data_IF_069493622169
#
_entry.id   IF_069493622169
#
_cell.length_a   1.000
_cell.length_b   1.000
_cell.length_c   1.000
_cell.angle_alpha   90.00
_cell.angle_beta   90.00
_cell.angle_gamma   90.00
#
_symmetry.space_group_name_H-M   'P 1'
#
loop_
_entity.id
_entity.type
_entity.pdbx_description
1 polymer ?
#
# COMPACT_ATOMS: atom_id res chain seq x y z
N UNK A 1 -1.11 -0.31 -5.45
CA UNK A 1 0.02 -1.27 -6.27
C UNK A 1 -0.65 -1.84 -7.55
N UNK A 2 -1.17 -2.49 -6.71
CA UNK A 2 -2.42 -4.01 -7.86
C UNK A 2 -3.24 -2.95 -9.09
N UNK A 3 -3.69 -1.93 -8.86
CA UNK A 3 -4.32 -1.38 -9.85
C UNK A 3 -3.53 -0.83 -11.25
N UNK A 4 -2.01 0.26 -10.70
CA UNK A 4 -1.34 0.18 -11.52
C UNK A 4 -0.34 -0.45 -12.49
N UNK A 5 -0.06 -2.04 -11.43
CA UNK A 5 0.30 -2.95 -12.27
C UNK A 5 -0.38 -3.53 -13.46
N UNK A 6 -1.84 -3.86 -13.32
CA UNK A 6 -2.78 -4.64 -14.20
C UNK A 6 -2.96 -3.52 -15.13
N UNK A 7 -3.37 -2.39 -14.71
CA UNK A 7 -4.10 -1.02 -16.04
C UNK A 7 -2.67 -0.68 -17.10
N UNK A 8 -1.16 -1.03 -16.43
CA UNK A 8 -0.32 -0.52 -17.19
C UNK A 8 0.78 -1.36 -17.69
N UNK A 9 0.59 -2.60 -17.03
CA UNK A 9 1.71 -4.04 -17.31
C UNK A 9 0.59 -5.14 -18.41
N UNK A 10 -0.45 -4.86 -17.72
CA UNK A 10 -1.37 -6.14 -17.81
C UNK A 10 -1.31 -7.12 -17.52
N UNK A 11 -0.59 -7.42 -16.44
CA UNK A 11 -0.20 -8.31 -15.22
C UNK A 11 -1.40 -8.27 -13.98
N UNK A 12 -1.96 -9.73 -13.95
CA UNK A 12 -3.21 -9.64 -12.75
C UNK A 12 -2.24 -9.65 -11.65
N UNK A 13 -2.55 -8.86 -10.73
CA UNK A 13 -2.58 -8.82 -9.63
C UNK A 13 -3.89 -9.35 -8.17
N UNK A 14 -3.24 -10.36 -7.17
CA UNK A 14 -4.37 -10.59 -6.42
C UNK A 14 -3.38 -10.63 -5.02
N UNK A 15 -4.91 -10.00 -3.78
CA UNK A 15 -3.97 -10.06 -2.34
C UNK A 15 -3.78 -11.56 -2.16
N UNK A 16 -3.15 -12.21 -1.36
CA UNK A 16 -2.84 -13.39 -0.52
C UNK A 16 -3.63 -13.17 0.58
N UNK A 17 -4.29 -13.60 1.33
CA UNK A 17 -5.37 -14.24 2.13
C UNK A 17 -3.88 -14.81 3.03
N UNK A 18 -3.14 -14.19 4.14
CA UNK A 18 -2.57 -14.71 5.04
C UNK A 18 -2.25 -15.74 6.10
N UNK A 19 -3.26 -16.10 5.81
CA UNK A 19 -4.09 -17.31 6.67
C UNK A 19 -4.22 -18.44 5.97
N UNK A 20 -4.24 -18.42 4.27
CA UNK A 20 -3.95 -19.68 3.65
C UNK A 20 -2.74 -20.24 3.89
N UNK A 21 -1.78 -19.77 4.25
CA UNK A 21 -0.69 -20.36 5.13
C UNK A 21 -0.27 -20.02 6.86
N UNK A 22 -0.75 -19.47 7.11
CA UNK A 22 -0.44 -19.33 8.72
C UNK A 22 -1.30 -19.79 9.32
N UNK A 23 -2.62 -20.28 9.18
CA UNK A 23 -3.52 -20.85 9.72
C UNK A 23 -3.78 -22.61 8.94
N UNK A 24 -3.89 -22.39 7.51
CA UNK A 24 -4.30 -23.65 6.66
C UNK A 24 -2.76 -24.04 6.74
N UNK A 25 -1.32 -24.08 6.24
CA UNK A 25 -0.66 -24.57 5.97
C UNK A 25 -0.29 -24.88 4.14
N UNK A 26 -1.68 -24.08 3.51
CA UNK A 26 -1.84 -24.43 1.98
C UNK A 26 -0.24 -24.19 1.09
N UNK A 27 -0.21 -24.87 0.36
CA UNK A 27 0.85 -25.23 0.01
C UNK A 27 0.60 -24.87 -1.57
N UNK A 28 1.18 -23.56 -1.53
CA UNK A 28 0.85 -22.76 -2.55
C UNK A 28 2.00 -22.90 -3.73
N UNK A 29 1.81 -22.65 -5.26
CA UNK A 29 3.07 -22.89 -6.37
C UNK A 29 3.54 -21.91 -6.31
N UNK A 30 5.08 -21.30 -6.54
CA UNK A 30 5.63 -19.95 -6.28
C UNK A 30 6.30 -19.70 -7.79
N UNK A 31 6.33 -20.74 -8.37
CA UNK A 31 7.30 -20.85 -9.65
C UNK A 31 6.06 -19.51 -10.59
N UNK A 32 6.72 -18.45 -11.05
CA UNK A 32 6.09 -17.35 -12.04
C UNK A 32 5.65 -16.72 -10.76
N UNK A 33 5.32 -16.86 -10.10
CA UNK A 33 5.09 -15.95 -9.05
C UNK A 33 6.00 -14.77 -8.58
N UNK A 34 5.51 -13.48 -8.66
CA UNK A 34 6.02 -11.94 -7.65
C UNK A 34 5.37 -11.93 -6.49
N UNK A 35 5.94 -12.48 -5.53
CA UNK A 35 5.04 -11.91 -4.17
C UNK A 35 6.00 -10.38 -3.57
N UNK A 36 5.07 -9.42 -3.62
CA UNK A 36 5.33 -7.88 -3.00
C UNK A 36 4.87 -7.47 -1.72
N UNK A 37 5.68 -7.92 -0.71
CA UNK A 37 5.49 -7.73 1.14
C UNK A 37 5.58 -6.29 1.21
N UNK A 38 4.76 -5.69 1.49
CA UNK A 38 4.52 -4.07 2.48
C UNK A 38 4.33 -4.00 3.92
N UNK A 39 5.50 -3.65 4.48
CA UNK A 39 5.18 -3.71 5.90
C UNK A 39 6.18 -2.14 6.57
N UNK A 40 5.89 -1.99 7.53
CA UNK A 40 6.35 -0.60 8.18
C UNK A 40 7.50 -1.32 8.97
N UNK A 41 7.27 -2.22 9.87
CA UNK A 41 8.53 -2.70 10.33
C UNK A 41 9.03 -3.92 10.08
N UNK A 42 8.12 -4.92 9.43
CA UNK A 42 8.68 -5.74 9.06
C UNK A 42 8.65 -7.08 9.65
N UNK A 43 8.07 -6.68 10.77
CA UNK A 43 7.60 -7.86 12.19
C UNK A 43 7.27 -8.75 12.08
N UNK A 44 5.67 -8.45 11.60
CA UNK A 44 4.73 -9.23 11.44
C UNK A 44 4.95 -11.02 11.18
N UNK A 45 4.83 -11.90 11.47
CA UNK A 45 4.64 -13.53 11.20
C UNK A 45 4.26 -13.73 10.23
N UNK A 46 3.21 -13.55 10.18
CA UNK A 46 1.82 -13.60 9.10
C UNK A 46 2.02 -12.81 7.75
N UNK A 47 3.52 -11.75 7.58
CA UNK A 47 4.08 -11.75 6.33
C UNK A 47 5.22 -12.31 6.12
N UNK A 48 6.05 -12.75 7.21
CA UNK A 48 7.46 -12.89 7.16
C UNK A 48 6.93 -14.86 6.65
N UNK A 49 6.50 -15.16 6.64
CA UNK A 49 5.73 -16.97 6.92
C UNK A 49 5.22 -16.88 5.11
N UNK A 50 4.53 -16.17 5.26
CA UNK A 50 4.18 -16.06 3.22
C UNK A 50 5.45 -15.98 2.29
N UNK A 51 6.05 -14.68 3.05
CA UNK A 51 6.77 -14.78 1.66
C UNK A 51 8.21 -15.72 2.04
N UNK A 52 8.84 -16.31 2.94
CA UNK A 52 9.58 -17.41 3.55
C UNK A 52 8.82 -18.51 2.14
N UNK A 53 7.60 -18.76 2.26
CA UNK A 53 7.05 -19.74 1.37
C UNK A 53 7.02 -20.11 0.04
N UNK A 54 6.84 -18.43 -0.66
CA UNK A 54 7.12 -18.50 -1.70
C UNK A 54 7.96 -18.39 -2.40
N UNK A 55 9.49 -17.58 -1.55
CA UNK A 55 10.81 -18.01 -2.21
C UNK A 55 11.33 -19.70 -1.67
N UNK A 56 10.53 -20.45 -0.80
CA UNK A 56 11.26 -21.28 -1.06
C UNK A 56 10.50 -22.42 -1.87
N UNK A 57 9.56 -21.96 -2.87
CA UNK A 57 8.55 -22.67 -4.01
C UNK A 57 9.47 -21.72 -5.33
N UNK A 58 10.35 -21.07 -5.29
CA UNK A 58 10.86 -20.80 -6.44
C UNK A 58 9.77 -19.18 -7.21
N UNK A 59 9.24 -19.04 -6.21
CA UNK A 59 8.69 -17.77 -6.45
C UNK A 59 9.71 -16.18 -6.21
N UNK A 60 9.91 -15.21 -6.83
CA UNK A 60 9.88 -13.81 -7.10
C UNK A 60 10.00 -12.90 -5.47
N UNK A 61 10.75 -12.58 -4.57
CA UNK A 61 9.65 -12.23 -3.56
C UNK A 61 10.91 -11.31 -3.11
N UNK A 62 9.84 -9.97 -3.07
CA UNK A 62 10.13 -8.48 -2.25
C UNK A 62 9.39 -8.22 -1.06
N UNK A 63 10.69 -7.44 -0.18
CA UNK A 63 10.02 -6.92 0.51
C UNK A 63 10.17 -5.23 0.76
N UNK A 64 9.20 -4.90 1.27
CA UNK A 64 9.07 -3.38 0.79
C UNK A 64 9.13 -2.90 2.29
N UNK A 65 10.24 -2.38 2.93
CA UNK A 65 10.25 -1.94 4.38
C UNK A 65 10.53 -1.05 4.66
N UNK A 66 10.20 -0.46 5.83
CA UNK A 66 11.29 0.89 6.46
C UNK A 66 12.82 0.42 7.19
N UNK A 67 12.41 -0.46 8.05
CA UNK A 67 13.20 -1.18 8.55
C UNK A 67 13.85 -2.50 8.07
N UNK A 68 14.95 -2.65 7.16
CA UNK A 68 15.85 -3.15 5.91
C UNK A 68 16.64 -4.63 6.83
N UNK A 69 16.43 -3.79 8.11
CA UNK A 69 17.13 -5.32 9.45
C UNK A 69 15.96 -6.31 9.78
N UNK A 70 15.08 -6.23 9.11
CA UNK A 70 13.44 -7.07 9.94
C UNK A 70 13.86 -8.21 9.31
N UNK A 71 13.04 -9.29 10.25
CA UNK A 71 12.67 -10.81 10.05
C UNK A 71 11.95 -10.56 8.35
N UNK A 72 11.01 -9.81 8.05
CA UNK A 72 10.45 -9.44 6.38
C UNK A 72 11.61 -9.18 5.44
N UNK A 73 12.52 -8.19 5.59
CA UNK A 73 13.61 -8.26 4.65
C UNK A 73 15.09 -9.07 4.42
N UNK A 74 14.71 -10.30 5.81
CA UNK A 74 15.66 -10.96 5.59
C UNK A 74 15.01 -12.13 4.59
N UNK A 75 13.81 -12.35 5.03
CA UNK A 75 13.29 -13.56 4.53
C UNK A 75 12.27 -13.18 2.75
N UNK A 76 13.11 -12.02 2.54
CA UNK A 76 12.90 -11.68 0.87
C UNK A 76 14.00 -11.43 0.19
N UNK A 77 13.97 -12.46 -1.40
CA UNK A 77 14.94 -12.30 -2.36
C UNK A 77 15.68 -10.72 -2.08
N UNK A 78 14.83 -9.98 -2.78
CA UNK A 78 14.80 -8.41 -2.31
C UNK A 78 14.06 -7.29 -1.68
N UNK A 79 15.37 -6.44 -1.44
CA UNK A 79 14.73 -5.57 -0.21
C UNK A 79 14.46 -3.75 -0.80
N UNK A 80 12.99 -3.33 -0.82
CA UNK A 80 13.64 -2.20 -1.28
C UNK A 80 13.01 -1.42 0.02
N UNK A 81 14.07 -0.29 0.51
CA UNK A 81 13.58 0.39 1.57
C UNK A 81 13.08 1.37 1.37
N UNK A 82 11.78 2.15 2.11
CA UNK A 82 10.87 2.55 1.96
C UNK A 82 11.77 3.97 2.70
N UNK A 83 12.87 4.21 3.36
CA UNK A 83 13.20 5.26 4.08
C UNK A 83 12.15 6.37 4.26
N UNK A 84 10.69 6.35 5.09
CA UNK A 84 10.35 7.33 5.89
C UNK A 84 10.74 7.48 6.87
N UNK A 85 11.35 6.73 7.13
CA UNK A 85 12.30 7.15 8.51
C UNK A 85 11.07 6.80 9.82
N UNK A 86 11.25 7.15 11.56
CA UNK A 86 11.16 7.00 12.56
C UNK A 86 8.94 7.09 12.27
N UNK A 87 8.33 6.37 12.52
CA UNK A 87 7.14 7.27 12.40
C UNK A 87 6.63 6.80 14.18
N UNK A 88 5.96 8.13 14.65
CA UNK A 88 5.82 8.58 16.16
C UNK A 88 4.43 8.49 16.08
N UNK A 89 3.68 8.36 15.24
CA UNK A 89 1.97 8.84 15.47
C UNK A 89 1.53 7.18 14.95
N UNK A 90 0.78 7.03 15.78
CA UNK A 90 -0.27 5.51 15.85
C UNK A 90 -0.69 5.19 14.19
N UNK A 91 -1.25 6.55 13.83
CA UNK A 91 -1.85 6.41 12.96
C UNK A 91 -0.98 7.09 11.68
N UNK A 92 -0.66 5.63 10.52
CA UNK A 92 0.40 5.71 9.79
C UNK A 92 -0.07 6.72 8.78
N UNK A 93 1.27 7.63 8.08
CA UNK A 93 0.82 8.90 7.21
C UNK A 93 1.88 8.60 6.02
N UNK A 94 3.35 8.54 6.36
CA UNK A 94 4.96 9.02 5.61
C UNK A 94 4.87 7.52 5.11
N UNK A 95 4.63 6.52 6.30
CA UNK A 95 4.64 5.10 5.63
C UNK A 95 4.03 5.04 4.52
N UNK A 96 2.47 5.20 4.50
CA UNK A 96 1.56 4.72 3.53
C UNK A 96 2.00 5.50 2.63
N UNK A 97 1.93 7.28 2.22
CA UNK A 97 2.79 7.42 1.23
C UNK A 97 4.05 7.41 0.38
N UNK A 98 4.60 6.95 1.29
CA UNK A 98 6.12 6.24 0.89
C UNK A 98 5.86 5.00 -0.02
N UNK A 99 5.30 4.10 0.54
CA UNK A 99 4.61 2.51 -0.10
C UNK A 99 3.48 2.96 -1.34
N UNK A 100 2.71 3.91 -1.67
CA UNK A 100 2.30 4.22 -3.18
C UNK A 100 3.63 4.41 -3.63
N UNK A 101 4.54 5.26 -3.05
CA UNK A 101 5.45 5.92 -3.81
C UNK A 101 6.48 4.85 -5.00
N UNK A 102 7.18 3.94 -3.72
CA UNK A 102 8.09 2.51 -3.95
C UNK A 102 7.05 1.82 -4.96
N UNK A 103 5.87 1.57 -4.73
CA UNK A 103 5.32 0.83 -5.82
C UNK A 103 5.27 1.29 -7.38
N UNK A 104 4.58 2.62 -7.03
CA UNK A 104 4.71 3.74 -8.02
C UNK A 104 6.13 3.39 -9.20
N UNK A 105 6.92 3.87 -8.12
CA UNK A 105 8.87 3.77 -8.85
C UNK A 105 8.53 2.22 -9.66
N UNK A 106 8.52 1.40 -9.16
CA UNK A 106 8.49 -0.16 -9.38
C UNK A 106 8.15 -0.30 -10.55
N UNK A 107 6.82 0.36 -11.09
CA UNK A 107 5.73 0.02 -11.75
C UNK A 107 6.47 0.78 -13.39
N UNK A 108 6.91 2.10 -13.05
CA UNK A 108 7.64 2.94 -13.43
C UNK A 108 8.53 2.35 -14.41
N UNK A 109 9.96 1.46 -13.32
CA UNK A 109 10.89 0.95 -13.88
C UNK A 109 10.81 0.24 -15.00
N UNK A 110 9.85 -0.98 -14.34
CA UNK A 110 9.31 -2.27 -15.02
C UNK A 110 9.14 -1.47 -16.19
N UNK A 111 8.41 -1.03 -16.79
CA UNK A 111 8.29 -0.09 -18.17
C UNK A 111 9.29 1.04 -18.81
N UNK A 112 10.15 1.09 -18.07
CA UNK A 112 10.82 2.08 -18.41
C UNK A 112 10.00 3.58 -18.82
N UNK A 113 9.02 3.75 -18.07
CA UNK A 113 8.85 5.28 -18.30
C UNK A 113 9.02 6.22 -17.79
N UNK A 114 10.04 7.03 -18.57
CA UNK A 114 10.46 8.46 -18.17
C UNK A 114 9.81 9.32 -17.65
N UNK A 115 8.65 9.36 -18.08
CA UNK A 115 7.61 10.54 -17.20
C UNK A 115 7.03 9.96 -16.36
N UNK A 116 6.32 8.81 -16.07
CA UNK A 116 6.27 8.55 -14.48
C UNK A 116 7.03 8.73 -13.38
N UNK A 117 8.52 8.69 -13.95
CA UNK A 117 9.48 8.46 -13.36
C UNK A 117 9.97 10.06 -12.69
N UNK A 118 9.51 10.84 -13.96
CA UNK A 118 9.76 12.29 -13.33
C UNK A 118 9.22 12.90 -12.96
N UNK A 119 7.87 12.57 -12.57
CA UNK A 119 6.35 12.87 -12.44
C UNK A 119 6.69 12.48 -10.62
N UNK A 120 7.20 11.21 -10.30
CA UNK A 120 7.69 11.01 -8.74
C UNK A 120 8.76 11.46 -8.39
N UNK A 121 10.00 12.14 -9.10
CA UNK A 121 11.12 13.06 -8.89
C UNK A 121 10.41 14.49 -8.11
N UNK A 122 9.24 15.06 -8.92
CA UNK A 122 8.25 16.18 -9.09
C UNK A 122 7.63 16.10 -7.91
N UNK A 123 7.07 14.79 -7.34
CA UNK A 123 6.12 14.68 -6.31
C UNK A 123 6.36 15.20 -5.68
N UNK A 124 7.78 15.71 -4.56
CA UNK A 124 7.21 16.20 -3.16
C UNK A 124 6.66 17.64 -2.65
N UNK A 125 7.32 18.84 -4.34
CA UNK A 125 6.75 19.81 -4.19
C UNK A 125 5.05 20.11 -4.54
N UNK A 126 4.86 18.81 -4.93
CA UNK A 126 3.32 18.55 -5.10
C UNK A 126 2.47 18.17 -3.77
N UNK A 127 3.06 17.85 -2.71
CA UNK A 127 2.77 17.31 -1.52
C UNK A 127 2.95 18.57 -0.65
N UNK A 128 4.07 19.01 -0.60
CA UNK A 128 4.12 20.65 -0.12
C UNK A 128 2.57 21.03 -0.76
N UNK A 129 2.50 22.03 -1.94
CA UNK A 129 1.16 22.55 -2.35
C UNK A 129 -0.19 21.69 -1.94
N UNK A 130 -0.20 20.42 -1.62
CA UNK A 130 -1.05 19.41 -1.30
C UNK A 130 -1.64 19.87 0.25
N UNK A 131 -0.69 20.16 1.12
CA UNK A 131 -1.03 20.78 2.27
C UNK A 131 -1.24 22.01 3.11
N UNK A 132 -1.47 23.12 2.10
CA UNK A 132 -1.68 24.15 1.96
C UNK A 132 -3.50 24.36 1.41
N UNK A 133 -3.96 23.63 1.36
CA UNK A 133 -4.94 23.22 0.56
C UNK A 133 -6.32 23.66 1.51
N UNK A 134 -6.91 24.26 1.87
CA UNK A 134 -8.11 24.31 2.82
C UNK A 134 -9.49 23.12 2.88
N UNK A 135 -9.07 22.58 3.74
CA UNK A 135 -10.35 21.13 3.96
C UNK A 135 -11.12 22.09 5.29
N UNK A 136 -11.35 23.08 5.62
CA UNK A 136 -11.94 23.35 6.47
C UNK A 136 -13.76 23.05 6.26
N UNK A 137 -13.66 23.58 5.22
CA UNK A 137 -15.07 23.41 4.38
C UNK A 137 -15.90 22.01 4.73
N UNK A 138 -14.97 20.86 4.48
CA UNK A 138 -15.13 19.37 4.76
C UNK A 138 -15.07 19.03 6.20
N UNK A 139 -14.40 19.82 7.09
CA UNK A 139 -14.18 19.59 8.46
C UNK A 139 -15.83 19.35 8.83
N UNK A 140 -16.05 21.13 9.11
CA UNK A 140 -17.27 21.41 9.92
C UNK A 140 -18.27 20.66 8.76
N UNK A 141 -18.47 19.95 7.71
CA UNK A 141 -19.27 19.64 7.01
C UNK A 141 -19.55 17.98 8.14
N UNK A 142 -18.50 17.28 8.35
CA UNK A 142 -18.24 16.53 9.35
C UNK A 142 -18.75 16.44 10.74
N UNK A 143 -18.72 17.82 11.00
CA UNK A 143 -18.66 18.08 12.34
C UNK A 143 -20.45 17.59 12.87
N UNK A 144 -20.10 16.21 14.02
CA UNK A 144 -21.80 15.83 14.21
C UNK A 144 -22.14 15.13 13.44
N UNK A 145 -21.20 14.39 12.56
CA UNK A 145 -21.28 12.89 11.49
C UNK A 145 -20.84 11.50 12.58
N UNK A 146 -22.11 10.48 12.48
CA UNK A 146 -21.79 9.20 13.05
C UNK A 146 -21.26 8.48 11.43
N UNK A 147 -21.42 8.92 10.28
CA UNK A 147 -21.47 8.04 9.47
C UNK A 147 -20.93 8.82 8.16
N UNK A 148 -20.01 8.26 7.46
CA UNK A 148 -19.30 8.51 6.34
C UNK A 148 -19.23 7.72 5.28
N UNK A 149 -19.71 7.94 3.85
CA UNK A 149 -18.91 7.24 2.60
C UNK A 149 -17.80 7.97 2.15
N UNK A 150 -16.60 7.33 1.76
CA UNK A 150 -15.93 7.80 0.99
C UNK A 150 -15.69 7.17 -0.35
N UNK A 151 -15.23 7.84 -1.44
CA UNK A 151 -15.94 7.67 -2.44
C UNK A 151 -14.23 7.43 -3.51
N UNK A 152 -14.11 6.20 -3.97
CA UNK A 152 -12.96 6.45 -5.07
C UNK A 152 -13.39 5.82 -6.55
N UNK A 153 -12.39 5.50 -7.15
CA UNK A 153 -12.33 4.99 -8.61
C UNK A 153 -11.09 4.70 -9.20
N UNK A 154 -10.71 3.46 -9.77
CA UNK A 154 -9.49 3.04 -10.17
C UNK A 154 -8.49 3.05 -9.06
N UNK A 155 -7.62 3.90 -9.43
CA UNK A 155 -6.36 4.09 -8.23
C UNK A 155 -6.51 4.74 -7.07
N UNK A 156 -8.12 5.69 -7.10
CA UNK A 156 -8.02 6.59 -6.79
C UNK A 156 -9.16 5.23 -5.15
N UNK A 157 -9.34 4.44 -5.52
CA UNK A 157 -9.96 3.51 -4.42
C UNK A 157 -9.43 3.15 -3.14
N UNK A 158 -8.14 2.98 -3.36
CA UNK A 158 -6.83 2.61 -2.52
C UNK A 158 -6.75 3.91 -1.41
N UNK A 159 -6.38 5.05 -1.91
CA UNK A 159 -6.45 6.22 -1.33
C UNK A 159 -8.33 6.92 -0.72
N UNK A 160 -9.58 6.25 -1.34
CA UNK A 160 -10.54 6.31 -0.42
C UNK A 160 -10.64 5.32 0.88
N UNK A 161 -10.15 3.83 0.59
CA UNK A 161 -9.96 2.91 1.80
C UNK A 161 -9.46 3.48 2.62
N UNK A 162 -7.71 4.04 2.23
CA UNK A 162 -6.82 4.54 3.83
C UNK A 162 -7.31 5.81 4.04
N UNK A 163 -8.33 6.61 3.72
CA UNK A 163 -9.16 8.01 4.07
C UNK A 163 -9.63 7.63 5.19
N UNK A 164 -10.71 5.90 4.72
CA UNK A 164 -11.54 5.14 5.65
C UNK A 164 -11.30 4.95 6.73
N UNK A 165 -10.52 4.41 6.54
CA UNK A 165 -9.56 4.14 7.92
C UNK A 165 -8.81 4.90 8.66
N UNK A 166 -8.54 5.83 8.19
CA UNK A 166 -7.20 6.86 9.12
C UNK A 166 -8.98 7.97 9.70
N UNK A 167 -9.98 7.95 9.27
CA UNK A 167 -11.15 8.64 9.55
C UNK A 167 -11.82 7.70 10.94
N UNK A 168 -11.78 6.46 10.96
CA UNK A 168 -12.19 5.69 12.04
C UNK A 168 -11.52 5.66 13.11
N UNK A 169 -9.76 5.36 12.63
CA UNK A 169 -9.00 5.33 13.70
C UNK A 169 -8.89 6.58 14.90
N UNK A 170 -8.50 7.58 13.82
CA UNK A 170 -8.61 9.08 14.69
C UNK A 170 -9.87 9.75 14.78
N UNK A 171 -10.54 9.65 14.12
CA UNK A 171 -12.05 10.40 14.68
C UNK A 171 -12.86 9.55 15.18
N UNK A 172 -12.74 8.48 15.49
CA UNK A 172 -13.99 7.93 15.50
C UNK A 172 -15.16 7.87 14.68
N UNK A 173 -15.83 7.85 13.57
CA UNK A 173 -16.45 8.15 12.97
C UNK A 173 -16.39 6.37 12.18
N UNK A 174 -18.17 6.03 11.69
CA UNK A 174 -18.04 5.02 11.12
C UNK A 174 -17.72 5.50 9.49
N UNK A 175 -16.72 5.35 9.06
CA UNK A 175 -16.33 5.49 7.66
C UNK A 175 -15.73 4.14 6.86
N UNK A 176 -16.70 4.00 5.78
CA UNK A 176 -16.42 2.81 4.37
C UNK A 176 -16.56 3.58 3.26
N UNK A 177 -14.89 2.69 2.62
CA UNK A 177 -14.97 3.66 1.17
C UNK A 177 -15.63 2.26 0.36
N UNK A 178 -16.31 3.12 -0.65
CA UNK A 178 -16.54 2.55 -1.81
C UNK A 178 -16.18 2.27 -2.93
N UNK A 179 -15.91 1.69 -4.06
CA UNK A 179 -16.05 2.09 -5.73
C UNK A 179 -17.32 2.68 -5.78
N UNK A 180 -16.82 4.08 -6.75
CA UNK A 180 -17.64 4.61 -7.33
C UNK A 180 -18.58 4.33 -8.43
N UNK A 181 -18.12 3.11 -8.81
CA UNK A 181 -19.05 1.87 -9.87
C UNK A 181 -19.89 1.57 -9.16
N UNK A 182 -19.48 1.14 -7.91
CA UNK A 182 -20.69 0.46 -6.68
C UNK A 182 -22.08 1.09 -6.42
N UNK A 183 -21.38 2.63 -6.34
CA UNK A 183 -23.15 3.51 -5.97
C UNK A 183 -23.83 3.71 -6.74
N UNK A 184 -24.77 3.16 -6.69
CA UNK A 184 -26.30 4.03 -7.80
C UNK A 184 -27.09 4.77 -6.83
#
# INVERSE_FOLDING_TARGET
MAYLVMARLGRLVTSLPMSLITLYGSQLQGQGLMSLAFSQSGQSPDLVAPTQHVAARGGCTVAVVNDTSSPLAEAARWVLPLAAGPEASVAATKSYSTQLVAGARLVAHWQADATLLRALDDLPPALQQALTLDWQPMVDALTGADRLYVIGRGTGLAVAMEAALKLKEVCGLQAEAFSGAELR
#
